data_IF_522160081576
#
_entry.id   IF_522160081576
#
_cell.length_a   1.000
_cell.length_b   1.000
_cell.length_c   1.000
_cell.angle_alpha   90.00
_cell.angle_beta   90.00
_cell.angle_gamma   90.00
#
_symmetry.space_group_name_H-M   'P 1'
#
loop_
_entity.id
_entity.type
_entity.pdbx_description
1 polymer ?
#
# COMPACT_ATOMS: atom_id res chain seq x y z
N UNK A 1 -14.26 17.31 1.67
CA UNK A 1 -12.93 17.11 1.87
C UNK A 1 -12.29 16.08 1.72
N UNK A 2 -11.86 15.72 0.24
CA UNK A 2 -11.17 14.70 -0.36
C UNK A 2 -10.35 13.64 1.12
N UNK A 3 -10.37 12.37 0.50
CA UNK A 3 -10.19 10.90 1.89
C UNK A 3 -9.36 10.14 0.54
N UNK A 4 -8.40 9.79 0.81
CA UNK A 4 -7.89 8.37 -0.17
C UNK A 4 -7.65 7.49 1.25
N UNK A 5 -7.50 6.67 1.23
CA UNK A 5 -6.94 5.55 1.73
C UNK A 5 -6.60 4.53 0.92
N UNK A 6 -5.17 4.02 1.37
CA UNK A 6 -4.32 3.20 0.69
C UNK A 6 -3.60 2.50 1.92
N UNK A 7 -4.41 0.70 0.91
CA UNK A 7 -4.04 -0.54 1.84
C UNK A 7 -3.10 -1.11 1.00
N UNK A 8 -1.86 -1.27 1.69
CA UNK A 8 -0.83 -2.17 1.99
C UNK A 8 0.00 -2.89 2.69
N UNK A 9 0.54 -3.79 2.24
CA UNK A 9 0.92 -5.09 2.97
C UNK A 9 2.61 -4.41 3.47
N UNK A 10 2.50 -4.50 4.38
CA UNK A 10 3.87 -3.86 5.68
C UNK A 10 4.86 -4.16 5.02
N UNK A 11 5.40 -5.16 4.35
CA UNK A 11 6.62 -5.63 4.35
C UNK A 11 7.28 -4.39 3.25
N UNK A 12 8.84 -3.98 3.65
CA UNK A 12 9.83 -3.14 2.96
C UNK A 12 8.78 -1.52 3.21
N UNK A 13 7.58 -1.53 3.80
CA UNK A 13 7.07 -0.16 3.98
C UNK A 13 7.77 0.36 5.33
N UNK A 14 8.99 1.36 5.57
CA UNK A 14 9.01 2.29 6.02
C UNK A 14 8.49 3.36 6.57
N UNK A 15 9.06 3.74 7.89
CA UNK A 15 8.34 5.32 8.10
C UNK A 15 8.53 6.51 6.91
N UNK A 16 9.99 5.97 6.42
CA UNK A 16 10.33 7.51 5.62
C UNK A 16 9.58 7.69 4.08
N UNK A 17 8.92 5.99 3.81
CA UNK A 17 8.30 5.91 2.88
C UNK A 17 6.23 6.32 3.21
N UNK A 18 6.00 6.04 4.01
CA UNK A 18 4.96 6.44 4.86
C UNK A 18 5.24 8.22 4.29
N UNK A 19 5.90 8.83 4.84
CA UNK A 19 6.01 9.95 4.43
C UNK A 19 5.74 10.91 3.39
N UNK A 20 6.72 10.21 2.84
CA UNK A 20 6.16 10.58 1.10
C UNK A 20 5.56 10.07 0.19
N UNK A 21 4.67 9.25 0.79
CA UNK A 21 3.51 8.87 0.27
C UNK A 21 2.42 9.84 0.35
N UNK A 22 2.39 9.94 2.02
CA UNK A 22 1.26 11.12 2.34
C UNK A 22 1.54 12.55 1.57
N UNK A 23 2.77 12.90 1.48
CA UNK A 23 3.42 14.31 0.85
C UNK A 23 3.00 13.92 -0.76
N UNK A 24 3.46 12.95 -1.40
CA UNK A 24 2.88 12.85 -2.87
C UNK A 24 1.52 12.65 -3.15
N UNK A 25 0.97 12.40 -2.42
CA UNK A 25 -0.45 11.74 -3.12
C UNK A 25 -1.58 13.39 -2.81
N UNK A 26 -0.95 14.04 -1.81
CA UNK A 26 -1.66 15.31 -1.32
C UNK A 26 -0.89 16.30 -2.08
N UNK A 27 0.10 16.36 -2.56
CA UNK A 27 0.56 16.91 -3.82
C UNK A 27 -0.14 16.67 -5.18
N UNK A 28 -0.63 15.88 -5.04
CA UNK A 28 -1.44 15.55 -6.20
C UNK A 28 -2.57 15.88 -6.19
N UNK A 29 -3.50 15.65 -5.10
CA UNK A 29 -4.88 16.22 -5.15
C UNK A 29 -4.63 17.46 -4.78
N UNK A 30 -4.27 18.19 -4.38
CA UNK A 30 -4.03 19.85 -4.39
C UNK A 30 -3.74 20.32 -5.73
N UNK A 31 -3.25 19.99 -6.43
CA UNK A 31 -2.26 19.98 -7.89
C UNK A 31 -3.68 19.91 -9.16
N UNK A 32 -3.92 18.31 -9.01
CA UNK A 32 -5.51 18.33 -9.77
C UNK A 32 -6.70 18.83 -9.48
N UNK A 33 -6.85 18.50 -8.13
CA UNK A 33 -8.00 19.46 -7.82
C UNK A 33 -8.28 20.58 -7.33
N UNK A 34 -7.30 20.95 -6.69
CA UNK A 34 -7.00 22.66 -6.17
C UNK A 34 -7.60 23.23 -4.66
N UNK A 35 -7.21 21.65 -4.01
CA UNK A 35 -7.73 21.42 -2.38
C UNK A 35 -7.02 22.19 -2.00
N UNK A 36 -7.46 22.42 -0.49
CA UNK A 36 -5.94 22.94 0.58
C UNK A 36 -6.01 21.97 1.35
N UNK A 37 -4.67 22.07 1.49
CA UNK A 37 -4.01 20.37 1.85
C UNK A 37 -4.14 19.97 2.98
N UNK A 38 -4.75 20.72 3.77
CA UNK A 38 -4.94 21.10 5.31
C UNK A 38 -6.43 20.46 5.38
N UNK A 39 -6.98 20.04 3.71
CA UNK A 39 -8.56 19.55 4.01
C UNK A 39 -8.06 18.00 3.12
N UNK A 40 -6.99 18.24 2.66
CA UNK A 40 -6.87 16.19 2.25
C UNK A 40 -6.77 15.52 3.53
N UNK A 41 -7.29 14.28 4.05
CA UNK A 41 -7.12 13.62 4.39
C UNK A 41 -6.68 11.89 3.76
N UNK A 42 -5.49 11.96 4.05
CA UNK A 42 -4.78 10.29 3.23
C UNK A 42 -4.20 8.91 4.89
N UNK A 43 -4.96 7.89 5.06
CA UNK A 43 -4.89 6.93 5.76
C UNK A 43 -4.32 5.72 5.13
N UNK A 44 -3.48 5.57 5.65
CA UNK A 44 -1.93 4.46 4.74
C UNK A 44 -2.33 3.35 5.56
N UNK A 45 -3.57 1.98 5.36
CA UNK A 45 -3.85 1.00 6.25
C UNK A 45 -2.99 -0.66 5.51
N UNK A 46 -2.03 -0.90 6.47
CA UNK A 46 -1.14 -1.39 6.24
C UNK A 46 -1.60 -2.80 7.00
N UNK A 47 -1.81 -3.77 6.27
CA UNK A 47 -2.07 -5.16 6.35
C UNK A 47 -1.40 -6.32 6.22
N UNK A 48 -1.55 -7.25 6.83
CA UNK A 48 -0.50 -8.42 7.18
C UNK A 48 -0.43 -8.84 6.29
N UNK A 49 0.48 -9.89 5.20
CA UNK A 49 0.04 -10.42 4.54
C UNK A 49 -0.59 -11.65 4.66
N UNK A 50 -0.85 -12.26 6.22
CA UNK A 50 -1.85 -13.73 5.95
C UNK A 50 -3.29 -12.99 5.61
N UNK A 51 -3.19 -11.73 6.00
CA UNK A 51 -4.77 -10.94 5.49
C UNK A 51 -5.03 -10.69 3.95
N UNK A 52 -4.00 -10.85 3.29
CA UNK A 52 -3.91 -10.30 2.38
C UNK A 52 -3.77 -11.67 0.69
N UNK A 53 -5.22 -11.62 -0.11
CA UNK A 53 -4.98 -12.54 -1.00
C UNK A 53 -5.11 -12.25 -2.44
N UNK A 54 -4.64 -13.02 -3.29
CA UNK A 54 -4.73 -12.69 -4.66
C UNK A 54 -4.73 -13.98 -5.39
N UNK A 55 -5.07 -14.33 -6.18
CA UNK A 55 -5.21 -15.69 -7.40
C UNK A 55 -5.39 -16.90 -6.83
N UNK A 56 -6.71 -16.44 -5.62
CA UNK A 56 -7.30 -17.60 -5.14
C UNK A 56 -6.33 -17.88 -3.59
N UNK A 57 -5.55 -17.45 -3.08
CA UNK A 57 -4.67 -18.00 -2.13
C UNK A 57 -4.11 -16.50 -1.28
N UNK A 58 -3.71 -16.44 -0.06
CA UNK A 58 -3.29 -15.30 0.69
C UNK A 58 -2.04 -15.78 0.42
N UNK A 59 -1.35 -14.30 0.06
CA UNK A 59 0.27 -14.17 -0.10
C UNK A 59 0.95 -14.75 0.65
N UNK A 60 1.16 -15.09 1.09
CA UNK A 60 1.96 -16.50 2.08
C UNK A 60 1.89 -17.71 1.49
N UNK A 61 0.73 -18.08 1.00
CA UNK A 61 0.83 -19.21 0.25
C UNK A 61 1.46 -19.36 -0.83
N UNK A 62 0.86 -17.99 -1.89
CA UNK A 62 1.46 -17.55 -3.52
C UNK A 62 3.30 -17.81 -3.40
N UNK A 63 3.46 -16.98 -2.25
CA UNK A 63 4.63 -16.93 -2.37
C UNK A 63 5.83 -17.94 -1.86
N UNK A 64 4.88 -18.72 -1.26
CA UNK A 64 5.80 -20.01 -0.71
C UNK A 64 5.55 -21.41 -2.17
N UNK A 65 4.54 -21.02 -2.40
CA UNK A 65 4.61 -21.67 -3.91
C UNK A 65 5.49 -21.53 -4.80
N UNK A 66 5.49 -20.21 -5.11
CA UNK A 66 6.21 -19.89 -6.03
C UNK A 66 8.12 -19.93 -5.33
N UNK A 67 8.16 -19.89 -4.48
CA UNK A 67 9.41 -20.52 -4.10
C UNK A 67 9.95 -21.96 -4.66
N UNK A 68 8.49 -22.56 -3.70
CA UNK A 68 8.75 -23.82 -4.18
C UNK A 68 9.05 -24.60 -5.41
N UNK A 69 8.18 -23.91 -6.24
CA UNK A 69 8.06 -24.45 -7.78
C UNK A 69 9.86 -23.71 -8.38
N UNK A 70 10.54 -23.02 -8.02
CA UNK A 70 12.05 -22.58 -8.25
C UNK A 70 13.00 -23.89 -7.42
N UNK A 71 12.55 -23.94 -6.74
CA UNK A 71 13.46 -24.78 -5.85
C UNK A 71 13.56 -26.20 -6.08
N UNK A 72 12.50 -26.35 -6.62
CA UNK A 72 12.05 -27.92 -7.23
C UNK A 72 12.61 -28.13 -8.72
N UNK A 73 13.53 -27.57 -9.14
CA UNK A 73 13.97 -27.56 -10.67
C UNK A 73 15.50 -27.99 -10.86
#
# INVERSE_FOLDING_TARGET
MPYLNVKLTREGVTAEHKAELVKRFTDTLVDVLGKKPEHIHIVLDLVDEENWGYAGMLTTQYRRDQTRARSGR
#
